data_IF_258491500293
#
_entry.id   IF_258491500293
#
_cell.length_a   1.000
_cell.length_b   1.000
_cell.length_c   1.000
_cell.angle_alpha   90.00
_cell.angle_beta   90.00
_cell.angle_gamma   90.00
#
_symmetry.space_group_name_H-M   'P 1'
#
loop_
_entity.id
_entity.type
_entity.pdbx_description
1 polymer ?
#
# COMPACT_ATOMS: atom_id res chain seq x y z
N UNK A 1 34.62 20.49 -27.68
CA UNK A 1 34.74 21.34 -26.52
C UNK A 1 33.35 21.89 -26.37
N UNK A 2 32.99 21.09 -25.27
CA UNK A 2 32.60 21.39 -23.82
C UNK A 2 32.57 22.55 -23.63
N UNK A 3 31.09 22.55 -22.84
CA UNK A 3 30.67 22.08 -21.47
C UNK A 3 28.93 22.10 -21.85
N UNK A 4 27.91 21.29 -21.59
CA UNK A 4 27.45 20.78 -20.52
C UNK A 4 26.41 19.42 -20.49
N UNK A 5 27.45 18.69 -20.46
CA UNK A 5 26.15 17.09 -19.91
C UNK A 5 26.28 17.54 -18.45
N UNK A 6 25.01 17.80 -18.01
CA UNK A 6 25.00 18.01 -16.56
C UNK A 6 24.98 16.43 -16.25
N UNK A 7 25.82 15.85 -15.43
CA UNK A 7 26.10 14.79 -14.43
C UNK A 7 24.67 15.10 -13.89
N UNK A 8 23.64 13.68 -14.05
CA UNK A 8 22.35 13.41 -12.59
C UNK A 8 23.04 12.73 -11.98
N UNK A 9 23.40 13.22 -10.77
CA UNK A 9 23.69 12.99 -9.44
C UNK A 9 23.18 12.75 -9.00
N UNK A 10 22.40 11.36 -8.17
CA UNK A 10 21.51 10.98 -7.09
C UNK A 10 20.54 11.66 -6.54
N UNK A 11 21.16 12.94 -6.10
CA UNK A 11 20.17 13.97 -5.47
C UNK A 11 19.07 14.78 -6.65
N UNK A 12 19.14 14.59 -8.06
CA UNK A 12 17.89 15.09 -8.38
C UNK A 12 16.58 14.17 -9.02
N UNK A 13 17.24 12.51 -8.27
CA UNK A 13 15.93 11.86 -8.84
C UNK A 13 14.89 11.84 -7.52
N UNK A 14 15.51 12.23 -6.10
CA UNK A 14 15.16 12.75 -5.37
C UNK A 14 13.92 13.64 -5.27
N UNK A 15 14.45 14.90 -5.61
CA UNK A 15 13.92 15.96 -5.97
C UNK A 15 12.71 15.96 -7.05
N UNK A 16 13.07 15.14 -8.16
CA UNK A 16 11.23 14.84 -8.75
C UNK A 16 10.95 14.36 -8.12
N UNK A 17 10.83 13.17 -7.28
CA UNK A 17 10.29 11.97 -6.56
C UNK A 17 9.51 12.77 -4.95
N UNK A 18 10.32 14.05 -4.61
CA UNK A 18 9.49 14.70 -2.98
C UNK A 18 8.31 15.86 -3.86
N UNK A 19 8.62 16.34 -5.13
CA UNK A 19 7.76 17.35 -6.04
C UNK A 19 6.45 16.55 -6.16
N UNK A 20 6.76 15.51 -6.74
CA UNK A 20 5.65 14.67 -7.46
C UNK A 20 4.35 14.29 -6.89
N UNK A 21 5.06 14.00 -5.43
CA UNK A 21 4.11 13.38 -4.61
C UNK A 21 3.49 14.62 -3.80
N UNK A 22 3.71 15.86 -3.88
CA UNK A 22 3.02 16.97 -3.51
C UNK A 22 1.64 17.32 -3.95
N UNK A 23 1.54 17.05 -5.90
CA UNK A 23 0.70 17.71 -6.11
C UNK A 23 -0.74 17.12 -6.86
N UNK A 24 -0.81 15.93 -6.19
CA UNK A 24 -1.74 14.41 -6.25
C UNK A 24 -3.14 14.28 -5.46
N UNK A 25 -3.64 14.92 -4.63
CA UNK A 25 -4.50 14.45 -3.85
C UNK A 25 -5.92 15.46 -4.27
N UNK A 26 -6.54 15.52 -4.80
CA UNK A 26 -8.70 16.08 -4.46
C UNK A 26 -9.03 15.78 -3.30
N UNK A 27 -9.67 16.61 -2.64
CA UNK A 27 -9.95 16.10 -0.95
C UNK A 27 -11.26 16.12 -1.60
N UNK A 28 -12.36 15.23 -1.12
CA UNK A 28 -13.23 14.58 -0.68
C UNK A 28 -14.01 14.10 0.93
N UNK A 29 -14.37 15.26 1.35
CA UNK A 29 -14.41 15.36 3.05
C UNK A 29 -16.06 14.56 3.26
N UNK A 30 -15.77 13.26 4.31
CA UNK A 30 -16.75 12.85 4.51
C UNK A 30 -16.89 13.07 6.01
N UNK A 31 -18.27 13.53 6.03
CA UNK A 31 -18.94 13.73 7.38
C UNK A 31 -19.07 13.13 8.23
N UNK A 32 -19.18 13.13 9.63
CA UNK A 32 -19.03 12.12 10.82
C UNK A 32 -20.34 12.24 11.31
N UNK A 33 -21.46 11.32 12.35
CA UNK A 33 -22.12 10.76 13.15
C UNK A 33 -21.71 9.86 13.93
N UNK A 34 -21.93 9.58 14.99
CA UNK A 34 -21.27 8.93 16.03
C UNK A 34 -21.98 8.38 16.53
N UNK A 35 -22.52 7.19 17.02
CA UNK A 35 -23.64 6.35 18.17
C UNK A 35 -22.89 5.10 18.49
N UNK A 36 -22.89 5.13 20.10
CA UNK A 36 -22.12 3.69 20.48
C UNK A 36 -23.28 2.51 20.87
N UNK A 37 -22.74 1.15 20.00
CA UNK A 37 -23.57 0.02 20.81
C UNK A 37 -22.63 -1.17 19.69
N UNK A 38 -21.85 -2.20 20.63
CA UNK A 38 -21.11 -3.31 19.97
C UNK A 38 -21.27 -3.76 18.90
N UNK A 39 -20.81 -3.87 17.63
CA UNK A 39 -21.37 -3.56 16.49
C UNK A 39 -20.13 -4.61 15.44
N UNK A 40 -21.27 -5.47 14.77
CA UNK A 40 -20.09 -6.57 13.88
C UNK A 40 -19.87 -5.65 12.59
N UNK A 41 -18.96 -6.31 12.12
CA UNK A 41 -18.18 -4.81 11.18
C UNK A 41 -18.95 -4.38 10.00
N UNK A 42 -20.18 -5.13 9.97
CA UNK A 42 -21.09 -4.61 8.98
C UNK A 42 -22.04 -3.52 9.16
N UNK A 43 -22.01 -2.94 10.37
CA UNK A 43 -22.60 -1.99 11.34
C UNK A 43 -21.76 -0.54 11.61
N UNK A 44 -20.35 -1.12 11.03
CA UNK A 44 -19.14 0.17 11.22
C UNK A 44 -19.19 1.59 10.80
N UNK A 45 -19.14 2.51 11.01
CA UNK A 45 -19.29 3.94 10.30
C UNK A 45 -18.29 3.94 9.29
N UNK A 46 -18.08 4.40 8.02
CA UNK A 46 -17.07 4.64 7.26
C UNK A 46 -15.09 5.21 8.09
N UNK A 47 -15.08 5.73 8.98
CA UNK A 47 -14.37 6.17 9.88
C UNK A 47 -13.66 4.84 10.93
N UNK A 48 -15.12 3.87 11.57
CA UNK A 48 -14.44 2.85 12.45
C UNK A 48 -14.07 1.81 11.68
N UNK A 49 -15.38 1.61 10.41
CA UNK A 49 -14.43 0.61 9.18
C UNK A 49 -12.82 0.54 8.71
N UNK A 50 -12.29 1.57 8.24
CA UNK A 50 -11.32 2.08 8.43
C UNK A 50 -10.12 1.84 9.20
N UNK A 51 -10.59 2.06 10.42
CA UNK A 51 -10.22 1.48 11.63
C UNK A 51 -9.26 0.24 12.28
N UNK A 52 -10.54 -0.76 11.47
CA UNK A 52 -10.48 -2.02 12.06
C UNK A 52 -10.12 -2.84 10.84
N UNK A 53 -10.35 -2.17 9.50
CA UNK A 53 -9.66 -2.40 8.40
C UNK A 53 -7.92 -2.56 8.63
N UNK A 54 -7.60 -1.25 9.18
CA UNK A 54 -6.07 -1.11 9.24
C UNK A 54 -5.24 -2.36 9.96
N UNK A 55 -6.17 -2.39 10.93
CA UNK A 55 -5.69 -3.01 12.00
C UNK A 55 -6.09 -5.03 11.73
N UNK A 56 -6.78 -4.70 10.85
CA UNK A 56 -7.11 -6.37 10.12
C UNK A 56 -5.68 -6.46 9.15
N UNK A 57 -5.43 -5.51 8.68
CA UNK A 57 -4.05 -5.58 7.41
C UNK A 57 -2.68 -5.50 8.27
N UNK A 58 -3.20 -5.23 9.22
CA UNK A 58 -1.96 -4.89 10.42
C UNK A 58 -1.74 -6.59 11.30
N UNK A 59 -2.72 -6.88 10.74
CA UNK A 59 -2.53 -8.72 11.29
C UNK A 59 -1.76 -9.55 10.34
N UNK A 60 -3.42 -9.75 9.27
CA UNK A 60 -3.17 -10.57 7.59
C UNK A 60 -2.71 -10.01 6.71
N UNK A 61 -2.55 -8.83 6.70
CA UNK A 61 -2.04 -8.24 5.24
C UNK A 61 -0.84 -8.75 4.63
N UNK A 62 -0.35 -8.43 3.62
CA UNK A 62 0.87 -8.59 2.83
C UNK A 62 1.20 -7.96 1.75
N UNK A 63 2.13 -7.14 1.60
CA UNK A 63 2.69 -6.18 0.67
C UNK A 63 3.89 -7.01 -0.26
N UNK A 64 3.83 -7.39 -1.32
CA UNK A 64 4.27 -7.76 -2.77
C UNK A 64 4.43 -7.42 -3.69
N UNK A 65 5.97 -7.40 -3.95
CA UNK A 65 6.22 -6.75 -5.08
C UNK A 65 7.26 -7.84 -6.02
N UNK A 66 6.88 -8.39 -6.80
CA UNK A 66 6.95 -9.45 -8.09
C UNK A 66 8.03 -8.40 -9.00
N UNK A 67 9.36 -8.95 -9.24
CA UNK A 67 10.01 -7.99 -10.21
C UNK A 67 10.55 -9.20 -11.18
N UNK A 68 10.12 -9.27 -12.74
CA UNK A 68 10.10 -9.97 -13.80
C UNK A 68 10.65 -9.82 -14.58
N UNK A 69 10.98 -10.38 -15.71
CA UNK A 69 12.04 -10.11 -16.98
C UNK A 69 11.48 -9.00 -17.36
N UNK A 70 10.06 -8.61 -17.54
CA UNK A 70 9.45 -7.41 -18.81
C UNK A 70 8.59 -6.66 -17.80
N UNK A 71 8.54 -6.86 -16.43
CA UNK A 71 7.53 -6.20 -15.68
C UNK A 71 8.12 -6.27 -14.22
N UNK A 72 7.36 -5.41 -13.35
CA UNK A 72 7.43 -5.10 -12.04
C UNK A 72 5.76 -5.33 -11.86
N UNK A 73 5.76 -6.40 -10.88
CA UNK A 73 4.02 -6.39 -10.28
C UNK A 73 4.09 -5.80 -8.58
N UNK A 74 2.70 -5.49 -8.74
CA UNK A 74 3.08 -4.87 -7.09
C UNK A 74 1.29 -5.68 -6.58
N UNK A 75 0.97 -6.31 -5.84
CA UNK A 75 0.03 -6.89 -4.96
C UNK A 75 0.29 -6.62 -3.34
N UNK A 76 -1.70 -6.44 -2.91
CA UNK A 76 -1.42 -6.10 -1.84
C UNK A 76 -2.63 -7.70 -1.16
N UNK A 77 -2.21 -8.24 -0.61
CA UNK A 77 -3.28 -9.47 -0.05
C UNK A 77 -3.33 -9.56 1.40
N UNK A 78 -4.63 -10.46 1.72
CA UNK A 78 -5.12 -10.92 2.93
C UNK A 78 -5.68 -12.41 2.13
N UNK A 79 -4.82 -13.30 3.16
CA UNK A 79 -4.85 -14.79 2.77
C UNK A 79 -5.22 -15.23 4.22
N UNK A 80 -6.73 -15.92 4.02
CA UNK A 80 -7.65 -16.86 5.33
C UNK A 80 -7.78 -17.99 4.94
N UNK A 81 -8.34 -18.83 5.92
CA UNK A 81 -8.82 -20.07 5.91
C UNK A 81 -10.34 -19.83 5.04
N UNK A 82 -10.83 -20.96 3.85
CA UNK A 82 -12.05 -21.17 3.48
C UNK A 82 -13.34 -20.19 3.89
N UNK A 83 -13.35 -20.96 5.71
CA UNK A 83 -14.67 -20.10 6.13
C UNK A 83 -14.64 -18.83 6.75
N UNK A 84 -13.68 -17.98 6.60
CA UNK A 84 -13.41 -16.36 6.57
C UNK A 84 -13.61 -15.98 5.38
N UNK A 85 -14.27 -16.20 4.38
CA UNK A 85 -14.83 -15.95 2.96
C UNK A 85 -15.26 -14.47 3.50
N UNK A 86 -16.74 -14.68 4.52
CA UNK A 86 -17.75 -13.53 4.36
C UNK A 86 -16.85 -12.52 4.82
N UNK A 87 -15.48 -12.50 6.20
CA UNK A 87 -14.90 -11.52 6.14
C UNK A 87 -14.59 -10.54 4.90
N UNK A 88 -13.67 -11.16 4.01
CA UNK A 88 -13.25 -10.98 2.65
C UNK A 88 -14.10 -10.36 1.94
N UNK A 89 -15.21 -10.96 1.83
CA UNK A 89 -16.36 -10.20 0.87
C UNK A 89 -16.91 -9.14 0.96
N UNK A 90 -16.92 -8.90 2.62
CA UNK A 90 -17.13 -7.37 3.45
C UNK A 90 -16.62 -6.33 2.88
N UNK A 91 -15.21 -6.96 3.44
CA UNK A 91 -13.67 -5.93 3.01
C UNK A 91 -14.11 -5.20 1.51
N UNK A 92 -14.26 -6.36 0.14
CA UNK A 92 -14.65 -6.20 -0.66
C UNK A 92 -15.97 -4.90 -1.19
N UNK A 93 -17.02 -5.30 -0.50
CA UNK A 93 -18.24 -4.95 -1.00
C UNK A 93 -18.11 -3.41 -0.20
N UNK A 94 -17.65 -3.16 1.30
CA UNK A 94 -17.27 -1.83 1.75
C UNK A 94 -16.39 -0.97 1.06
N UNK A 95 -15.55 -1.49 0.58
CA UNK A 95 -14.79 -0.50 -0.47
C UNK A 95 -14.63 -0.44 -1.89
N UNK A 96 -15.39 -1.42 -2.54
CA UNK A 96 -15.62 -1.73 -4.04
C UNK A 96 -14.68 -1.27 -4.59
N UNK A 97 -13.41 -2.62 -4.49
CA UNK A 97 -12.09 -2.64 -5.03
C UNK A 97 -11.31 -3.90 -4.12
N UNK A 98 -10.95 -3.87 -5.65
CA UNK A 98 -9.89 -5.63 -5.12
C UNK A 98 -10.78 -6.68 -5.22
N UNK A 99 -9.93 -7.97 -5.51
CA UNK A 99 -10.72 -9.37 -6.08
C UNK A 99 -10.46 -10.54 -5.11
N UNK A 100 -11.67 -11.42 -5.18
CA UNK A 100 -11.57 -12.28 -3.80
C UNK A 100 -11.24 -13.33 -4.57
N UNK A 101 -9.92 -14.44 -4.32
CA UNK A 101 -9.67 -15.67 -5.03
C UNK A 101 -10.44 -16.75 -3.90
N UNK A 102 -10.50 -18.02 -4.70
CA UNK A 102 -11.10 -19.21 -3.91
C UNK A 102 -10.20 -20.04 -4.38
N UNK A 103 -9.76 -20.83 -2.97
CA UNK A 103 -8.83 -22.18 -3.56
C UNK A 103 -9.26 -23.12 -2.60
N UNK A 104 -8.70 -24.30 -2.82
CA UNK A 104 -9.57 -25.45 -2.16
C UNK A 104 -9.73 -25.62 -0.36
N UNK A 105 -8.85 -24.83 0.19
CA UNK A 105 -9.04 -24.78 2.16
C UNK A 105 -8.70 -22.97 2.20
N UNK A 106 -8.64 -21.89 1.12
CA UNK A 106 -8.41 -20.76 1.53
C UNK A 106 -9.18 -19.91 0.54
N UNK A 107 -8.76 -18.69 1.46
CA UNK A 107 -9.26 -17.34 0.33
C UNK A 107 -8.80 -16.71 0.29
N UNK A 108 -8.35 -15.44 -0.61
CA UNK A 108 -7.76 -14.34 -0.65
C UNK A 108 -8.89 -13.07 -0.95
N UNK A 109 -8.29 -12.02 -0.49
CA UNK A 109 -8.72 -11.17 -1.39
C UNK A 109 -7.31 -10.13 -1.93
N UNK A 110 -7.39 -10.16 -2.75
CA UNK A 110 -5.83 -9.06 -4.03
C UNK A 110 -6.12 -7.84 -4.52
N UNK A 111 -5.43 -7.00 -4.34
CA UNK A 111 -5.37 -5.70 -5.20
C UNK A 111 -4.36 -5.98 -5.86
N UNK A 112 -4.51 -5.60 -7.11
CA UNK A 112 -3.16 -5.69 -7.82
C UNK A 112 -3.35 -4.67 -8.79
N UNK A 113 -4.33 -4.18 -9.01
CA UNK A 113 -4.97 -2.91 -10.23
C UNK A 113 -4.10 -1.41 -9.57
N UNK A 114 -3.75 -0.84 -10.27
CA UNK A 114 -3.14 0.55 -10.00
C UNK A 114 -4.58 1.52 -9.37
N UNK A 115 -5.24 1.58 -9.55
CA UNK A 115 -6.46 1.42 -9.22
C UNK A 115 -6.80 1.77 -7.85
N UNK A 116 -6.97 0.70 -7.51
CA UNK A 116 -7.36 -0.33 -6.02
C UNK A 116 -6.26 0.28 -5.12
N UNK A 117 -4.99 -0.08 -5.81
CA UNK A 117 -4.20 0.52 -4.85
C UNK A 117 -3.61 1.42 -4.29
N UNK A 118 -4.07 2.48 -5.12
CA UNK A 118 -4.29 4.08 -4.88
C UNK A 118 -5.60 4.54 -3.85
N UNK A 119 -6.73 3.75 -3.93
CA UNK A 119 -7.37 3.76 -3.14
C UNK A 119 -7.27 3.38 -1.46
N UNK A 120 -6.37 2.83 -1.36
CA UNK A 120 -5.94 1.64 -0.65
C UNK A 120 -5.43 2.91 0.17
N UNK A 121 -3.95 3.50 -0.70
CA UNK A 121 -2.76 4.12 0.09
C UNK A 121 -3.84 5.43 0.85
N UNK A 122 -4.91 6.02 0.01
CA UNK A 122 -5.52 7.02 0.55
C UNK A 122 -6.17 6.98 1.89
N UNK A 123 -6.41 5.30 2.36
CA UNK A 123 -7.25 4.95 3.68
C UNK A 123 -5.96 4.80 4.29
N UNK A 124 -4.53 4.12 4.53
CA UNK A 124 -3.41 4.65 5.54
C UNK A 124 -2.74 6.40 5.17
N UNK A 125 -3.21 7.03 4.87
CA UNK A 125 -3.01 8.90 4.82
C UNK A 125 -3.67 9.23 6.31
N UNK A 126 -5.12 8.67 6.16
CA UNK A 126 -6.22 8.46 7.13
C UNK A 126 -5.40 8.13 8.28
N UNK A 127 -5.61 6.50 8.29
CA UNK A 127 -5.20 6.13 9.30
C UNK A 127 -4.33 5.16 9.04
N UNK A 128 -3.18 5.90 9.51
CA UNK A 128 -1.70 4.43 9.05
C UNK A 128 -1.55 3.33 9.86
N UNK A 129 -0.91 2.16 9.12
CA UNK A 129 -0.35 0.73 10.21
C UNK A 129 0.09 1.22 11.52
N UNK A 130 0.00 0.43 12.43
CA UNK A 130 0.21 0.75 13.51
C UNK A 130 1.76 -0.08 13.83
N UNK A 131 1.85 -1.18 12.66
CA UNK A 131 2.91 -2.87 13.22
C UNK A 131 3.84 -2.05 12.53
N UNK A 132 5.15 -2.66 12.48
CA UNK A 132 6.43 -2.68 11.53
C UNK A 132 5.97 -3.44 10.23
N UNK A 133 5.00 -3.49 9.65
CA UNK A 133 4.23 -4.04 8.56
C UNK A 133 4.39 -2.33 7.84
N UNK A 134 4.06 -0.98 8.77
CA UNK A 134 4.35 0.23 7.89
C UNK A 134 5.36 0.33 7.06
N UNK A 135 6.81 -0.15 7.56
CA UNK A 135 7.72 -0.11 6.72
C UNK A 135 7.70 -0.95 5.59
N UNK A 136 7.20 -1.95 5.05
CA UNK A 136 6.89 -3.20 4.31
C UNK A 136 5.96 -1.89 2.87
N UNK A 137 4.59 -1.32 3.80
CA UNK A 137 4.29 -0.51 2.95
C UNK A 137 4.89 0.67 2.14
N UNK A 138 5.48 1.49 3.20
CA UNK A 138 6.59 2.26 2.75
C UNK A 138 7.30 2.34 1.47
N UNK A 139 8.46 0.98 1.68
CA UNK A 139 8.81 0.68 0.72
C UNK A 139 7.72 0.53 -1.00
N UNK A 140 6.87 -0.55 -0.12
CA UNK A 140 6.18 -0.81 -1.50
C UNK A 140 5.38 0.35 -2.39
N UNK A 141 5.06 1.36 -1.60
CA UNK A 141 4.58 2.59 -2.04
C UNK A 141 5.30 3.52 -2.38
N UNK A 142 6.79 3.10 -2.24
CA UNK A 142 7.94 4.12 -2.88
C UNK A 142 8.27 3.62 -4.19
N UNK A 143 8.13 2.19 -4.63
CA UNK A 143 8.47 1.14 -5.42
C UNK A 143 7.51 1.63 -6.58
N UNK A 144 5.98 1.33 -5.96
CA UNK A 144 4.86 1.63 -6.77
C UNK A 144 5.03 3.11 -7.63
N UNK A 145 4.84 3.79 -6.66
CA UNK A 145 5.63 5.62 -7.76
C UNK A 145 6.31 5.39 -8.81
N UNK A 146 8.08 4.88 -8.19
CA UNK A 146 8.55 4.76 -9.41
C UNK A 146 7.89 4.32 -10.63
N UNK A 147 7.44 3.45 -10.89
CA UNK A 147 6.60 2.47 -12.29
C UNK A 147 5.94 3.67 -12.53
N UNK A 148 5.28 3.84 -11.74
CA UNK A 148 3.79 5.02 -12.30
C UNK A 148 4.17 6.50 -12.84
N UNK A 149 5.43 6.90 -12.31
CA UNK A 149 6.28 8.18 -13.00
C UNK A 149 6.89 7.60 -14.20
N UNK A 150 7.67 6.26 -14.45
CA UNK A 150 8.04 6.03 -15.54
C UNK A 150 6.99 5.94 -16.59
N UNK A 151 5.97 5.44 -16.26
CA UNK A 151 4.72 4.97 -17.32
C UNK A 151 4.05 6.25 -17.67
N UNK A 152 4.14 7.54 -16.83
CA UNK A 152 3.08 9.12 -17.14
C UNK A 152 4.26 9.38 -17.70
N UNK A 153 5.75 9.65 -17.64
CA UNK A 153 6.43 10.40 -18.34
C UNK A 153 6.89 9.79 -20.17
N UNK A 154 6.75 8.67 -20.14
CA UNK A 154 6.76 7.78 -21.41
C UNK A 154 6.18 8.51 -22.79
N UNK A 155 5.12 8.68 -22.72
CA UNK A 155 4.60 9.26 -23.91
C UNK A 155 5.13 11.12 -23.53
N UNK A 156 5.54 11.70 -22.75
CA UNK A 156 5.79 13.50 -22.52
C UNK A 156 7.68 13.42 -22.81
N UNK A 157 8.41 12.09 -22.81
CA UNK A 157 9.56 12.49 -23.37
C UNK A 157 10.18 11.37 -23.55
N UNK A 158 10.71 11.29 -24.87
CA UNK A 158 11.33 10.06 -25.95
C UNK A 158 11.60 9.41 -24.63
N UNK A 159 11.23 7.78 -24.72
CA UNK A 159 10.97 7.07 -23.36
C UNK A 159 12.82 6.83 -22.49
N UNK A 160 12.27 7.06 -21.34
CA UNK A 160 13.75 6.65 -20.65
C UNK A 160 14.86 6.02 -21.25
N UNK A 161 16.40 6.65 -21.61
CA UNK A 161 17.15 5.78 -21.73
C UNK A 161 17.66 4.46 -21.19
N UNK A 162 17.73 3.61 -21.98
CA UNK A 162 18.19 2.06 -21.23
C UNK A 162 18.91 2.13 -20.02
N UNK A 163 20.11 3.05 -19.91
CA UNK A 163 20.64 3.11 -18.22
C UNK A 163 20.00 3.61 -17.86
N UNK A 164 18.76 4.75 -17.95
CA UNK A 164 17.82 5.53 -16.63
C UNK A 164 17.14 4.03 -16.33
N UNK A 165 16.58 3.21 -17.44
CA UNK A 165 15.43 2.18 -16.56
C UNK A 165 16.86 1.23 -16.29
N UNK A 166 17.36 1.05 -16.63
CA UNK A 166 18.42 -0.10 -15.73
C UNK A 166 18.35 0.91 -14.04
N UNK A 167 19.12 2.03 -14.39
CA UNK A 167 19.12 2.54 -12.78
C UNK A 167 17.64 2.37 -11.88
N UNK A 168 16.35 2.80 -12.24
CA UNK A 168 15.04 2.65 -11.87
C UNK A 168 14.84 1.07 -10.96
N UNK A 169 15.06 0.38 -12.46
CA UNK A 169 14.95 -1.18 -12.09
C UNK A 169 15.87 -1.66 -10.91
N UNK A 170 17.11 -1.33 -10.91
CA UNK A 170 17.90 -1.35 -9.54
C UNK A 170 18.27 -0.80 -7.92
N UNK A 171 16.70 0.99 -8.31
CA UNK A 171 16.72 0.75 -7.28
C UNK A 171 15.28 0.24 -6.51
N UNK A 172 14.41 -0.45 -7.27
CA UNK A 172 13.39 -0.97 -6.95
C UNK A 172 13.53 -2.46 -6.56
N UNK A 173 15.02 -2.99 -7.09
CA UNK A 173 15.56 -4.22 -6.37
C UNK A 173 16.30 -3.99 -4.84
N UNK A 174 16.93 -2.90 -4.94
CA UNK A 174 17.22 -2.56 -3.77
C UNK A 174 16.53 -2.89 -2.73
N UNK A 175 15.29 -1.68 -2.87
CA UNK A 175 14.31 -1.28 -1.99
C UNK A 175 13.55 -2.82 -1.52
N UNK A 176 12.96 -4.04 -2.68
CA UNK A 176 12.96 -5.31 -2.63
C UNK A 176 13.90 -5.66 -1.55
N UNK A 177 14.89 -6.05 -1.61
CA UNK A 177 16.10 -6.40 -1.11
C UNK A 177 15.55 -6.10 0.65
N UNK A 178 15.56 -5.13 0.74
CA UNK A 178 15.24 -4.70 2.13
C UNK A 178 13.54 -4.83 2.74
N UNK A 179 13.17 -5.34 2.50
CA UNK A 179 11.89 -5.19 2.52
C UNK A 179 11.47 -6.44 3.28
N UNK A 180 10.33 -6.63 4.51
CA UNK A 180 9.80 -7.70 5.07
C UNK A 180 10.64 -7.98 5.84
N UNK A 181 11.43 -9.63 5.75
CA UNK A 181 12.10 -9.94 7.00
C UNK A 181 13.76 -10.09 6.89
N UNK A 182 13.72 -9.25 5.93
CA UNK A 182 15.42 -8.68 5.62
C UNK A 182 15.68 -7.32 5.59
N UNK A 183 15.03 -6.52 6.78
CA UNK A 183 15.08 -5.48 6.86
C UNK A 183 16.03 -5.37 8.44
N UNK A 184 17.48 -4.15 8.29
CA UNK A 184 17.78 -3.98 9.10
C UNK A 184 16.89 -3.42 10.25
N UNK A 185 17.11 -4.06 11.77
CA UNK A 185 16.21 -3.98 12.70
C UNK A 185 16.55 -2.69 13.07
N UNK A 186 16.36 -1.31 12.96
CA UNK A 186 16.13 -0.27 13.31
C UNK A 186 15.01 -0.04 14.20
N UNK A 187 15.10 0.30 16.04
CA UNK A 187 14.03 -0.13 16.27
C UNK A 187 13.28 1.27 16.47
N UNK A 188 13.90 2.04 16.47
CA UNK A 188 13.25 3.57 16.79
C UNK A 188 12.39 4.65 16.37
N UNK A 189 11.36 4.05 15.18
CA UNK A 189 11.05 4.44 14.20
C UNK A 189 9.74 4.09 14.24
N UNK A 190 8.91 3.91 15.30
CA UNK A 190 6.98 3.60 15.29
C UNK A 190 7.17 4.81 17.03
N UNK A 191 7.17 5.62 16.65
CA UNK A 191 6.97 7.22 17.67
C UNK A 191 5.57 6.87 18.10
N UNK A 192 4.53 7.18 17.01
CA UNK A 192 3.40 7.60 17.25
C UNK A 192 2.23 6.38 16.67
N UNK A 193 2.18 4.84 17.53
CA UNK A 193 1.40 4.05 17.87
C UNK A 193 -0.06 4.63 18.31
N UNK A 194 -1.38 4.63 17.39
CA UNK A 194 -2.69 5.34 17.62
C UNK A 194 -3.66 3.88 17.70
N UNK A 195 -3.64 3.32 19.05
CA UNK A 195 -4.31 2.36 18.94
C UNK A 195 -5.67 2.09 19.43
N UNK A 196 -6.70 2.29 18.31
CA UNK A 196 -8.15 2.38 18.65
C UNK A 196 -8.79 1.60 18.91
N UNK A 197 -10.24 1.06 19.67
CA UNK A 197 -10.99 -0.14 19.76
C UNK A 197 -11.33 -1.08 18.45
N UNK A 198 -11.43 -0.47 17.33
CA UNK A 198 -11.88 -1.06 16.00
C UNK A 198 -10.69 -1.43 15.60
N UNK A 199 -9.25 -0.94 15.75
CA UNK A 199 -7.79 -1.33 15.17
C UNK A 199 -7.72 -2.37 15.89
N UNK A 200 -7.91 -2.36 17.27
CA UNK A 200 -7.42 -3.78 18.01
C UNK A 200 -8.34 -4.79 17.93
N UNK A 201 -9.72 -4.29 17.27
CA UNK A 201 -10.92 -5.63 17.03
C UNK A 201 -10.56 -6.32 15.56
N UNK A 202 -9.75 -5.05 15.36
CA UNK A 202 -9.99 -6.07 12.85
C UNK A 202 -8.12 -6.60 13.41
N UNK A 203 -7.27 -6.50 14.46
CA UNK A 203 -6.22 -6.90 14.65
C UNK A 203 -6.22 -8.38 15.52
N UNK A 204 -6.99 -8.20 16.34
CA UNK A 204 -7.14 -9.75 16.61
C UNK A 204 -7.95 -11.01 16.14
N UNK A 205 -8.34 -10.27 14.77
CA UNK A 205 -9.32 -10.85 14.06
C UNK A 205 -10.77 -11.98 14.54
N UNK A 206 -11.17 -10.81 15.30
CA UNK A 206 -12.18 -11.39 16.30
C UNK A 206 -13.51 -11.40 15.34
N UNK A 207 -13.46 -12.81 14.85
CA UNK A 207 -14.68 -13.08 14.02
C UNK A 207 -15.88 -12.69 14.96
N UNK A 208 -16.77 -11.64 14.70
CA UNK A 208 -17.87 -10.89 15.02
C UNK A 208 -19.22 -11.59 13.60
N UNK A 209 -19.22 -12.39 12.86
CA UNK A 209 -19.77 -12.88 12.42
C UNK A 209 -20.50 -13.94 12.58
#
# INVERSE_FOLDING_TARGET
MSLEIITLNNSNFNIYSSTILTLAVPISIMKRSCSTKSSSPSSLTGAEFAQWLVGFIDAEGSFYIRIGVKQIQFRVSIHLHKDDLPCLTLIQERLNIGNIYKYPTSVSWELTSKKDLLKLFDIFKIQPLNTTKVFNFLSFQKAFFYILVEKRIRPLFKSLTSEQKALLWDQIRQIKAKMNTKREKSLNKLSNIKITPYWLLGFKHLPKF
#
